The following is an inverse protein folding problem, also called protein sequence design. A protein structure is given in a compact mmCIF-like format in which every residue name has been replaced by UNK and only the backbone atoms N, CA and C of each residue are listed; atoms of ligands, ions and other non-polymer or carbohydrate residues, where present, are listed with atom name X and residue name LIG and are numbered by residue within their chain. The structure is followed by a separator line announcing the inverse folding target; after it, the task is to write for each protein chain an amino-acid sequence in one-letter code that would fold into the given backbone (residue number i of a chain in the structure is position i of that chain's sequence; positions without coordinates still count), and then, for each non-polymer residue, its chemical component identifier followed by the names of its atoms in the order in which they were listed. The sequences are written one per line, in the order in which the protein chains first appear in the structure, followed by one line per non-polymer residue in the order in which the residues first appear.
data_IF_733017596990
#
_entry.id   IF_733017596990
#
_cell.length_a   1.000
_cell.length_b   1.000
_cell.length_c   1.000
_cell.angle_alpha   90.00
_cell.angle_beta   90.00
_cell.angle_gamma   90.00
#
_symmetry.space_group_name_H-M   'P 1'
#
loop_
_entity.id
_entity.type
_entity.pdbx_description
1 polymer ?
#
# COMPACT_ATOMS: atom_id res chain seq x y z
N UNK A 1 18.36 -22.93 42.76
CA UNK A 1 18.79 -22.93 41.84
C UNK A 1 18.29 -22.61 40.39
N UNK A 2 17.48 -21.62 40.09
CA UNK A 2 16.75 -21.08 39.14
C UNK A 2 17.78 -21.44 37.46
N UNK A 3 17.30 -21.76 36.45
CA UNK A 3 17.70 -21.57 35.01
C UNK A 3 17.18 -20.36 34.74
N UNK A 4 17.92 -19.38 34.43
CA UNK A 4 17.65 -17.87 33.73
C UNK A 4 17.34 -18.57 32.22
N UNK A 5 16.60 -18.41 31.50
CA UNK A 5 16.03 -18.76 30.62
C UNK A 5 16.19 -17.13 29.69
N UNK A 6 17.28 -16.51 29.10
CA UNK A 6 17.43 -15.42 28.25
C UNK A 6 16.53 -15.81 26.86
N UNK A 7 15.34 -15.68 26.30
CA UNK A 7 15.04 -15.90 25.55
C UNK A 7 15.49 -15.70 24.22
N UNK A 8 15.61 -16.12 22.90
CA UNK A 8 15.90 -15.95 21.65
C UNK A 8 15.60 -14.71 21.19
N UNK A 9 15.74 -12.97 21.22
CA UNK A 9 15.50 -11.95 20.63
C UNK A 9 15.20 -12.21 19.28
N UNK A 10 13.99 -12.55 19.09
CA UNK A 10 13.66 -12.79 17.53
C UNK A 10 13.83 -11.89 16.83
N UNK A 11 14.58 -11.55 15.94
CA UNK A 11 14.62 -10.26 14.90
C UNK A 11 13.47 -10.81 13.89
N UNK A 12 13.49 -9.41 13.16
CA UNK A 12 12.42 -9.93 12.00
C UNK A 12 13.32 -10.46 11.22
N UNK A 13 12.44 -11.87 10.53
CA UNK A 13 13.61 -12.69 8.84
C UNK A 13 13.10 -11.84 7.90
N UNK A 14 14.08 -11.10 7.65
CA UNK A 14 14.31 -10.62 6.41
C UNK A 14 14.22 -11.35 5.25
N UNK A 15 13.41 -11.79 4.70
CA UNK A 15 13.85 -12.56 2.78
C UNK A 15 14.00 -12.36 1.97
N UNK A 16 13.68 -10.84 1.98
CA UNK A 16 13.80 -10.05 0.63
C UNK A 16 14.86 -8.79 0.49
N UNK A 17 15.83 -8.48 -0.04
CA UNK A 17 16.63 -7.54 0.14
C UNK A 17 15.94 -6.20 -0.28
N UNK A 18 16.65 -4.84 0.13
CA UNK A 18 16.22 -4.02 -0.12
C UNK A 18 16.23 -3.25 -1.80
N UNK A 19 17.02 -3.96 -2.81
CA UNK A 19 16.49 -3.57 -3.99
C UNK A 19 15.49 -4.52 -4.62
N UNK A 20 14.96 -6.02 -3.93
CA UNK A 20 13.75 -6.71 -4.13
C UNK A 20 12.43 -5.77 -3.76
N UNK A 21 12.32 -5.22 -1.90
CA UNK A 21 11.65 -4.38 -1.97
C UNK A 21 11.51 -3.25 -2.59
N UNK A 22 12.21 -2.52 -3.38
CA UNK A 22 11.59 -1.91 -3.84
C UNK A 22 11.55 -2.10 -6.02
N UNK A 23 11.79 -3.12 -5.75
CA UNK A 23 11.18 -3.68 -7.12
C UNK A 23 9.81 -3.68 -6.99
N UNK A 24 9.08 -4.37 -6.02
CA UNK A 24 7.79 -4.74 -5.71
C UNK A 24 7.02 -3.45 -5.55
N UNK A 25 7.51 -2.83 -4.60
CA UNK A 25 7.38 -0.97 -4.43
C UNK A 25 6.93 -0.32 -5.73
N UNK A 26 7.86 -0.01 -6.70
CA UNK A 26 7.63 0.67 -8.01
C UNK A 26 6.54 -0.22 -8.75
N UNK A 27 6.35 -1.29 -8.61
CA UNK A 27 5.74 -2.20 -9.59
C UNK A 27 4.48 -2.31 -9.01
N UNK A 28 3.76 -2.14 -7.87
CA UNK A 28 2.84 -1.65 -6.91
C UNK A 28 2.33 -0.68 -7.03
N UNK A 29 2.75 0.35 -7.47
CA UNK A 29 2.52 2.11 -7.98
C UNK A 29 2.16 1.92 -9.41
N UNK A 30 3.31 0.99 -10.20
CA UNK A 30 2.74 1.23 -11.78
C UNK A 30 1.51 0.39 -11.64
N UNK A 31 0.90 -0.45 -10.99
CA UNK A 31 -0.36 -1.31 -11.37
C UNK A 31 -1.14 -0.18 -10.46
N UNK A 32 -0.80 0.43 -9.49
CA UNK A 32 -2.01 1.12 -8.84
C UNK A 32 -2.20 2.29 -10.18
N UNK A 33 -1.38 2.72 -10.68
CA UNK A 33 -1.45 3.78 -11.93
C UNK A 33 -2.20 3.43 -12.80
N UNK A 34 -2.37 1.93 -13.47
CA UNK A 34 -2.77 1.60 -14.60
C UNK A 34 -4.42 1.06 -14.33
N UNK A 35 -4.31 0.61 -13.06
CA UNK A 35 -5.49 -0.15 -12.69
C UNK A 35 -6.68 0.79 -12.09
N UNK A 36 -7.92 1.08 -12.55
CA UNK A 36 -8.55 2.07 -11.47
C UNK A 36 -9.46 1.04 -10.45
N UNK A 37 -9.03 1.74 -9.28
CA UNK A 37 -9.74 0.81 -8.19
C UNK A 37 -11.52 0.98 -7.68
N UNK A 38 -12.11 -0.17 -8.04
CA UNK A 38 -13.51 0.22 -7.80
C UNK A 38 -13.79 0.29 -6.14
N UNK A 39 -14.53 1.58 -5.65
CA UNK A 39 -14.32 1.92 -4.27
C UNK A 39 -16.01 2.15 -4.20
N UNK A 40 -16.70 1.22 -3.38
CA UNK A 40 -18.48 1.44 -3.09
C UNK A 40 -18.64 2.19 -2.39
N UNK A 41 -17.77 3.15 -1.26
CA UNK A 41 -17.96 4.06 -0.47
C UNK A 41 -17.74 5.17 -1.20
N UNK A 42 -18.67 6.02 -1.30
CA UNK A 42 -18.96 7.23 -2.04
C UNK A 42 -18.38 8.40 -1.00
N UNK A 43 -17.83 8.49 0.39
CA UNK A 43 -17.01 9.54 1.22
C UNK A 43 -15.46 9.18 1.05
N UNK A 44 -15.29 7.63 0.54
CA UNK A 44 -13.76 7.77 0.02
C UNK A 44 -13.38 7.92 -1.24
N UNK A 45 -14.65 7.70 -2.16
CA UNK A 45 -14.56 8.45 -3.53
C UNK A 45 -14.45 10.36 -3.59
N UNK A 46 -15.26 10.80 -2.24
CA UNK A 46 -14.71 12.31 -2.23
C UNK A 46 -13.53 12.47 -1.31
N UNK A 47 -12.94 11.77 -0.87
CA UNK A 47 -11.63 12.21 -0.41
C UNK A 47 -10.56 11.87 -1.15
N UNK A 48 -10.97 10.97 -2.02
CA UNK A 48 -9.74 10.70 -2.98
C UNK A 48 -9.83 11.55 -3.82
N UNK A 49 -11.27 12.50 -4.60
CA UNK A 49 -11.54 13.66 -5.05
C UNK A 49 -10.47 14.72 -4.86
N UNK A 50 -10.35 15.06 -3.32
CA UNK A 50 -10.39 15.85 -3.14
C UNK A 50 -8.83 15.99 -2.51
N UNK A 51 -7.93 14.96 -2.59
CA UNK A 51 -6.41 13.94 -2.63
C UNK A 51 -6.33 14.70 -4.19
N UNK A 52 -6.80 15.11 -5.19
CA UNK A 52 -6.35 15.42 -6.35
C UNK A 52 -6.59 14.14 -7.14
N UNK A 53 -7.30 13.06 -6.81
CA UNK A 53 -7.31 11.39 -8.02
C UNK A 53 -8.17 11.80 -8.46
N UNK A 54 -8.13 11.23 -9.73
CA UNK A 54 -9.12 11.33 -10.76
C UNK A 54 -9.92 9.93 -10.33
N UNK A 55 -11.53 10.64 -10.21
CA UNK A 55 -12.35 9.57 -10.05
C UNK A 55 -13.69 10.17 -10.78
N UNK A 56 -14.48 8.73 -10.84
CA UNK A 56 -15.30 8.61 -11.46
C UNK A 56 -16.88 8.08 -11.00
N UNK A 57 -17.50 9.04 -10.21
CA UNK A 57 -18.73 8.71 -9.23
C UNK A 57 -20.01 7.79 -10.48
N UNK A 58 -19.90 7.22 -11.45
CA UNK A 58 -20.86 6.95 -12.06
C UNK A 58 -20.54 5.54 -12.02
N UNK A 59 -19.49 4.86 -12.06
CA UNK A 59 -18.46 4.07 -12.30
C UNK A 59 -18.37 3.71 -11.16
N UNK A 60 -18.42 4.32 -10.18
CA UNK A 60 -17.61 4.03 -8.48
C UNK A 60 -15.95 3.89 -8.94
N UNK A 61 -15.46 4.25 -9.38
CA UNK A 61 -13.66 4.19 -9.63
C UNK A 61 -13.02 5.26 -9.68
N UNK A 62 -11.77 5.07 -9.04
CA UNK A 62 -10.77 5.90 -8.37
C UNK A 62 -9.32 5.36 -8.97
N UNK A 63 -8.63 6.36 -9.95
CA UNK A 63 -6.90 6.24 -10.06
C UNK A 63 -6.45 6.87 -9.10
N UNK A 64 -5.57 5.73 -8.29
CA UNK A 64 -4.49 5.74 -7.14
C UNK A 64 -2.99 6.60 -8.46
N UNK A 65 -2.97 8.18 -8.16
CA UNK A 65 -1.85 8.16 -8.45
C UNK A 65 -0.43 8.22 -7.86
N UNK A 66 0.72 7.56 -8.27
CA UNK A 66 1.86 7.44 -7.45
C UNK A 66 2.18 8.61 -6.12
N UNK A 67 1.71 9.82 -6.31
CA UNK A 67 1.44 10.96 -5.16
C UNK A 67 1.34 10.72 -4.24
N UNK A 68 0.60 10.21 -4.39
CA UNK A 68 -0.69 9.32 -2.85
C UNK A 68 -0.35 8.73 -2.45
N UNK A 69 1.12 7.96 -2.32
CA UNK A 69 1.58 6.85 -1.66
C UNK A 69 3.00 6.59 -1.46
N UNK A 70 2.87 6.81 -0.26
CA UNK A 70 4.59 7.02 0.33
C UNK A 70 5.10 5.74 0.37
#
# INVERSE_FOLDING_TARGET
MGFYRDGLKGNNLKVLSDGEVEIIHQSSLELLEKIEMKIHNDEILNLLKKSGCKVDFSTKRAFASKKLVK
#
